data_IF_138303240896
#
_entry.id   IF_138303240896
#
_cell.length_a   1.000
_cell.length_b   1.000
_cell.length_c   1.000
_cell.angle_alpha   90.00
_cell.angle_beta   90.00
_cell.angle_gamma   90.00
#
_symmetry.space_group_name_H-M   'P 1'
#
loop_
_entity.id
_entity.type
_entity.pdbx_description
1 polymer ?
#
# COMPACT_ATOMS: atom_id res chain seq x y z
N UNK A 1 22.44 -0.63 28.00
CA UNK A 1 21.95 -0.37 26.65
C UNK A 1 23.85 -0.44 25.97
N UNK A 2 23.72 -0.72 24.18
CA UNK A 2 24.97 -0.53 23.88
C UNK A 2 25.33 1.15 23.39
N UNK A 3 26.25 1.21 24.39
CA UNK A 3 26.51 2.67 24.26
C UNK A 3 27.11 2.84 22.68
N UNK A 4 26.97 3.68 21.46
CA UNK A 4 27.34 3.52 20.34
C UNK A 4 27.74 5.17 20.73
N UNK A 5 29.03 5.61 21.02
CA UNK A 5 29.40 6.92 21.05
C UNK A 5 28.87 7.37 19.61
N UNK A 6 28.58 8.81 20.33
CA UNK A 6 27.75 9.84 19.28
C UNK A 6 26.32 9.64 18.62
N UNK A 7 25.32 8.39 19.21
CA UNK A 7 24.57 8.13 18.66
C UNK A 7 23.34 8.40 19.39
N UNK A 8 22.55 8.97 18.67
CA UNK A 8 21.32 9.19 19.62
C UNK A 8 20.10 8.45 18.72
N UNK A 9 19.30 7.71 20.02
CA UNK A 9 18.09 7.28 19.19
C UNK A 9 16.67 7.61 19.93
N UNK A 10 16.09 7.83 19.19
CA UNK A 10 14.31 7.85 19.67
C UNK A 10 13.58 7.05 18.77
N UNK A 11 12.69 6.85 19.68
CA UNK A 11 11.17 6.21 19.00
C UNK A 11 10.51 7.14 18.58
N UNK A 12 10.33 7.48 17.15
CA UNK A 12 9.63 8.19 16.97
C UNK A 12 8.34 7.11 16.41
N UNK A 13 7.12 7.91 16.86
CA UNK A 13 5.88 7.00 16.61
C UNK A 13 4.81 7.59 16.15
N UNK A 14 3.70 7.56 15.91
CA UNK A 14 2.70 8.12 15.03
C UNK A 14 1.51 7.48 15.99
N UNK A 15 0.55 8.44 16.92
CA UNK A 15 -0.87 7.76 17.40
C UNK A 15 -1.85 7.48 16.61
N UNK A 16 -2.87 6.76 16.76
CA UNK A 16 -3.98 6.72 15.97
C UNK A 16 -4.77 7.96 16.02
N UNK A 17 -5.78 8.05 15.40
CA UNK A 17 -7.07 9.21 15.44
C UNK A 17 -7.20 8.77 16.85
N UNK A 18 -8.18 7.68 17.47
CA UNK A 18 -8.91 7.20 18.48
C UNK A 18 -7.38 7.40 19.43
N UNK A 19 -7.57 8.51 20.03
CA UNK A 19 -6.20 8.89 21.44
C UNK A 19 -6.16 8.35 22.32
N UNK A 20 -7.34 7.79 22.94
CA UNK A 20 -7.96 7.44 24.42
C UNK A 20 -7.28 6.61 25.07
N UNK A 21 -6.66 5.59 24.45
CA UNK A 21 -5.37 4.55 24.75
C UNK A 21 -4.16 4.26 24.22
N UNK A 22 -3.90 4.40 23.05
CA UNK A 22 -2.97 4.34 21.99
C UNK A 22 -1.67 5.05 22.82
N UNK A 23 -1.57 6.62 22.97
CA UNK A 23 -0.32 7.48 23.57
C UNK A 23 0.32 6.66 25.01
N UNK A 24 -1.15 6.30 25.95
CA UNK A 24 -0.37 5.55 27.11
C UNK A 24 0.26 4.25 27.14
N UNK A 25 -0.07 3.60 26.14
CA UNK A 25 -0.15 2.11 25.75
C UNK A 25 1.09 1.95 25.37
N UNK A 26 1.90 3.03 24.28
CA UNK A 26 3.27 3.52 23.84
C UNK A 26 4.28 3.39 24.88
N UNK A 27 4.05 4.38 25.39
CA UNK A 27 4.33 4.49 26.99
C UNK A 27 4.43 3.30 28.16
N UNK A 28 3.57 3.04 27.90
CA UNK A 28 4.01 1.70 29.11
C UNK A 28 4.48 0.32 28.88
N UNK A 29 4.29 0.31 26.94
CA UNK A 29 5.07 -0.73 26.51
C UNK A 29 6.68 -0.59 26.17
N UNK A 30 7.15 0.84 26.27
CA UNK A 30 8.58 1.47 26.30
C UNK A 30 9.06 0.35 27.30
N UNK A 31 8.72 1.12 28.39
CA UNK A 31 9.01 1.17 29.69
C UNK A 31 8.50 -0.39 30.11
N UNK A 32 8.68 -1.32 29.97
CA UNK A 32 8.15 -2.35 30.04
C UNK A 32 9.23 -3.61 29.42
N UNK A 33 9.83 -2.88 28.35
CA UNK A 33 10.75 -3.81 27.59
C UNK A 33 12.35 -3.11 27.16
N UNK A 34 12.14 -1.46 27.38
CA UNK A 34 13.68 -1.10 27.14
C UNK A 34 14.14 0.07 28.77
N UNK A 35 12.81 -0.35 29.50
CA UNK A 35 13.63 0.82 30.51
C UNK A 35 12.70 1.88 30.84
N UNK A 36 12.72 2.60 32.15
CA UNK A 36 11.68 3.74 32.20
C UNK A 36 12.72 5.08 31.49
N UNK A 37 14.09 4.87 31.65
CA UNK A 37 14.96 5.99 31.17
C UNK A 37 15.12 5.86 29.62
N UNK A 38 14.38 5.21 28.79
CA UNK A 38 14.02 5.63 27.81
C UNK A 38 12.59 6.03 26.82
N UNK A 39 12.44 6.28 28.28
CA UNK A 39 10.81 6.71 28.22
C UNK A 39 11.21 8.58 27.48
N UNK A 40 12.28 9.56 27.77
CA UNK A 40 12.71 10.64 27.36
C UNK A 40 13.22 10.30 25.95
N UNK A 41 13.12 9.34 25.23
CA UNK A 41 13.36 9.39 24.06
C UNK A 41 12.28 8.87 23.13
N UNK A 42 10.98 9.41 23.79
CA UNK A 42 9.79 8.69 22.77
C UNK A 42 9.16 9.86 22.06
N UNK A 43 9.04 10.14 20.96
CA UNK A 43 8.23 11.26 20.03
C UNK A 43 6.86 10.80 19.39
N UNK A 44 5.93 11.42 20.17
CA UNK A 44 5.11 10.78 19.52
C UNK A 44 3.99 12.17 18.60
N UNK A 45 4.67 12.11 17.65
CA UNK A 45 3.65 12.57 16.07
C UNK A 45 3.24 11.80 15.37
N UNK A 46 2.11 12.56 14.44
CA UNK A 46 1.53 12.24 13.44
C UNK A 46 2.45 12.33 11.65
N UNK A 47 2.79 13.47 12.20
CA UNK A 47 3.95 13.92 11.05
C UNK A 47 4.98 14.33 11.56
N UNK A 48 6.02 12.61 11.28
CA UNK A 48 7.26 12.30 11.14
C UNK A 48 8.43 13.50 10.64
N UNK A 49 8.03 14.22 9.42
CA UNK A 49 8.76 14.67 8.71
C UNK A 49 9.15 16.56 9.31
N UNK A 50 8.67 16.64 10.85
CA UNK A 50 8.66 17.74 11.42
C UNK A 50 10.17 17.34 12.18
N UNK A 51 10.29 16.47 12.80
CA UNK A 51 11.48 15.48 13.33
C UNK A 51 12.23 16.00 12.24
N UNK A 52 13.79 16.66 12.60
CA UNK A 52 15.03 16.16 12.52
C UNK A 52 15.96 15.71 12.99
N UNK A 53 16.45 14.40 11.88
CA UNK A 53 17.42 13.18 12.55
C UNK A 53 17.92 12.89 11.23
N UNK A 54 18.94 12.67 11.42
CA UNK A 54 19.95 12.01 10.05
C UNK A 54 19.14 10.68 9.25
N UNK A 55 18.32 9.69 10.35
CA UNK A 55 17.98 8.71 9.75
C UNK A 55 16.42 8.42 10.41
N UNK A 56 15.85 7.42 9.82
CA UNK A 56 14.36 7.17 9.75
C UNK A 56 13.84 5.98 9.52
N UNK A 57 14.39 4.89 10.15
CA UNK A 57 13.70 3.65 10.14
C UNK A 57 12.14 3.79 10.66
N UNK A 58 11.27 3.01 9.11
CA UNK A 58 9.85 3.30 9.23
C UNK A 58 9.47 2.49 8.10
N UNK A 59 8.71 1.69 8.26
CA UNK A 59 7.88 0.23 7.56
C UNK A 59 7.32 0.93 6.66
N UNK A 60 6.41 2.69 6.94
CA UNK A 60 6.00 3.14 5.64
C UNK A 60 6.92 3.61 4.51
N UNK A 61 6.50 2.99 3.55
CA UNK A 61 7.28 3.15 2.11
C UNK A 61 7.56 5.17 1.89
N UNK A 62 6.58 5.36 2.28
CA UNK A 62 5.98 6.48 1.88
C UNK A 62 5.81 7.46 2.68
N UNK A 63 6.66 8.10 3.34
CA UNK A 63 6.46 9.42 4.63
C UNK A 63 6.45 10.73 4.15
N UNK A 64 5.20 11.14 4.22
CA UNK A 64 4.51 12.69 3.85
C UNK A 64 4.03 13.37 5.17
N UNK A 65 4.88 14.48 4.96
CA UNK A 65 3.99 15.51 5.78
C UNK A 65 4.50 17.28 5.68
N UNK A 66 3.64 17.91 6.21
CA UNK A 66 4.24 19.55 6.12
C UNK A 66 6.04 19.94 6.28
N UNK A 67 6.59 19.14 6.85
CA UNK A 67 7.48 19.42 6.96
C UNK A 67 8.50 19.71 5.31
N UNK A 68 9.85 20.19 5.22
CA UNK A 68 10.49 19.81 4.16
C UNK A 68 11.16 18.57 3.85
N UNK A 69 10.83 18.44 2.49
CA UNK A 69 10.84 16.73 2.20
C UNK A 69 12.79 16.74 2.29
N UNK A 70 13.17 15.49 4.06
CA UNK A 70 14.44 15.30 3.86
C UNK A 70 14.55 14.66 2.70
N UNK A 71 15.38 14.50 1.34
CA UNK A 71 15.72 13.50 0.42
C UNK A 71 16.39 12.21 1.58
N UNK A 72 14.93 11.28 1.34
CA UNK A 72 15.73 10.04 1.74
C UNK A 72 16.67 9.26 1.67
N UNK A 73 17.71 9.68 1.98
CA UNK A 73 19.07 9.36 2.07
C UNK A 73 19.30 7.95 2.37
N UNK A 74 18.51 6.76 1.55
CA UNK A 74 17.84 5.59 1.82
C UNK A 74 17.66 4.52 1.03
N UNK A 75 16.79 4.99 -0.11
CA UNK A 75 16.38 4.71 -1.22
C UNK A 75 16.66 4.21 -2.32
N UNK A 76 18.59 4.26 -2.55
CA UNK A 76 18.77 3.71 -3.84
C UNK A 76 19.89 2.92 -3.64
N UNK A 77 19.00 1.51 -3.86
CA UNK A 77 19.64 0.58 -4.24
C UNK A 77 20.25 -0.52 -3.61
N UNK A 78 19.22 -1.24 -2.90
CA UNK A 78 18.95 -2.85 -3.11
C UNK A 78 18.00 -3.63 -3.80
N UNK A 79 18.16 -4.17 -4.34
CA UNK A 79 17.31 -4.93 -5.58
C UNK A 79 16.05 -4.04 -6.03
N UNK A 80 16.50 -3.43 -6.89
CA UNK A 80 15.32 -2.93 -8.26
C UNK A 80 15.91 -3.52 -9.87
N UNK A 81 15.95 -4.70 -10.03
CA UNK A 81 16.44 -5.07 -11.39
C UNK A 81 15.58 -4.32 -12.30
N UNK A 82 16.35 -3.35 -13.55
CA UNK A 82 15.65 -2.40 -14.35
C UNK A 82 14.78 -3.64 -15.10
N UNK A 83 12.93 -3.52 -14.91
CA UNK A 83 12.53 -4.12 -15.81
C UNK A 83 12.74 -4.01 -17.31
N UNK A 84 12.84 -5.18 -18.48
CA UNK A 84 12.76 -4.81 -19.48
C UNK A 84 11.86 -3.32 -20.10
N UNK A 85 11.50 -2.85 -20.97
CA UNK A 85 11.03 -2.12 -21.31
C UNK A 85 10.48 -2.79 -22.32
N UNK A 86 9.10 -2.17 -21.96
CA UNK A 86 7.39 -3.07 -22.93
C UNK A 86 7.73 -2.01 -23.99
N UNK A 87 7.89 -3.12 -25.18
CA UNK A 87 7.34 -2.77 -26.80
C UNK A 87 6.74 -2.04 -26.76
N UNK A 88 6.39 -0.89 -27.40
CA UNK A 88 5.62 0.12 -27.96
C UNK A 88 4.29 -0.44 -28.50
N UNK A 89 3.06 -0.54 -28.22
CA UNK A 89 1.93 -0.90 -28.93
C UNK A 89 2.09 -0.67 -30.71
N UNK A 90 2.15 -1.21 -31.30
CA UNK A 90 1.73 -1.60 -32.63
C UNK A 90 0.45 -0.72 -33.17
N UNK A 91 0.60 0.45 -34.11
CA UNK A 91 -0.20 1.29 -34.19
C UNK A 91 -1.61 0.79 -34.98
N UNK A 92 -2.73 0.87 -35.15
CA UNK A 92 -4.08 -0.13 -35.58
C UNK A 92 -4.21 0.00 -37.10
N UNK A 93 -4.54 -0.82 -37.75
CA UNK A 93 -4.51 -0.95 -39.09
C UNK A 93 -5.64 -0.24 -39.78
N UNK A 94 -5.22 0.47 -40.88
CA UNK A 94 -6.34 1.46 -41.31
C UNK A 94 -7.41 0.47 -42.37
N UNK A 95 -7.97 0.80 -42.25
CA UNK A 95 -9.65 0.49 -42.82
C UNK A 95 -9.24 0.14 -44.37
N UNK A 96 -9.23 -0.03 -45.54
CA UNK A 96 -8.99 -0.10 -46.46
C UNK A 96 -10.73 0.48 -47.38
N UNK A 97 -10.89 1.73 -47.87
CA UNK A 97 -12.24 1.51 -48.48
C UNK A 97 -12.12 1.24 -49.30
N UNK A 98 -13.18 0.40 -49.50
CA UNK A 98 -13.58 -0.37 -50.60
C UNK A 98 -15.40 -0.39 -51.42
N UNK A 99 -15.53 0.44 -52.28
CA UNK A 99 -16.52 0.66 -52.62
C UNK A 99 -16.63 0.71 -53.88
N UNK A 100 -16.58 -0.61 -54.43
CA UNK A 100 -17.23 -0.97 -56.51
C UNK A 100 -17.86 -2.02 -55.85
N UNK A 101 -19.05 -1.75 -56.63
CA UNK A 101 -20.25 -2.69 -56.51
C UNK A 101 -20.42 -3.79 -56.87
N UNK A 102 -21.40 -4.66 -56.15
CA UNK A 102 -21.79 -6.45 -55.99
C UNK A 102 -22.47 -6.48 -57.92
N UNK A 103 -21.95 -7.58 -58.79
CA UNK A 103 -22.11 -8.43 -59.43
C UNK A 103 -23.00 -9.50 -59.19
N UNK A 104 -23.76 -9.85 -58.98
CA UNK A 104 -23.63 -11.44 -57.79
C UNK A 104 -24.16 -11.75 -58.91
N UNK A 105 -24.18 -13.45 -59.09
CA UNK A 105 -25.20 -14.22 -58.55
C UNK A 105 -25.56 -15.87 -57.94
N UNK A 106 -26.69 -15.90 -57.92
CA UNK A 106 -27.47 -17.14 -57.51
C UNK A 106 -26.98 -18.61 -56.59
N UNK A 107 -27.48 -18.72 -55.28
CA UNK A 107 -27.96 -19.68 -54.92
C UNK A 107 -27.74 -20.37 -53.83
N UNK A 108 -29.15 -20.86 -53.12
CA UNK A 108 -29.02 -21.91 -52.04
C UNK A 108 -28.06 -21.73 -51.15
N UNK A 109 -28.98 -22.22 -49.87
CA UNK A 109 -30.06 -22.47 -48.99
C UNK A 109 -29.92 -22.33 -47.36
N UNK A 110 -30.67 -22.02 -47.09
CA UNK A 110 -30.65 -21.69 -45.90
C UNK A 110 -31.01 -23.39 -44.66
N UNK A 111 -30.28 -23.29 -43.45
CA UNK A 111 -30.82 -24.34 -42.69
C UNK A 111 -30.06 -23.70 -41.26
N UNK A 112 -30.83 -24.29 -40.18
CA UNK A 112 -31.89 -23.46 -39.01
C UNK A 112 -30.79 -23.48 -37.70
N UNK A 113 -31.05 -22.22 -36.50
CA UNK A 113 -30.39 -22.16 -35.92
C UNK A 113 -31.11 -23.26 -34.50
N UNK A 114 -29.89 -23.82 -33.21
CA UNK A 114 -30.35 -23.98 -32.67
C UNK A 114 -29.33 -24.04 -31.48
N UNK A 115 -29.63 -23.66 -30.07
CA UNK A 115 -28.63 -24.05 -28.94
C UNK A 115 -27.77 -23.00 -28.50
N UNK A 116 -28.65 -21.96 -27.45
CA UNK A 116 -27.59 -21.37 -26.31
C UNK A 116 -27.60 -22.59 -25.23
N UNK A 117 -26.78 -22.65 -24.27
CA UNK A 117 -27.17 -22.69 -22.71
C UNK A 117 -26.36 -21.89 -22.31
N UNK A 118 -26.83 -20.97 -21.12
CA UNK A 118 -26.70 -20.00 -20.03
C UNK A 118 -25.82 -20.73 -19.14
N UNK A 119 -25.03 -20.77 -18.57
CA UNK A 119 -24.32 -20.90 -16.82
C UNK A 119 -23.67 -19.39 -16.90
N UNK A 120 -24.17 -18.83 -15.78
CA UNK A 120 -24.15 -18.90 -14.48
C UNK A 120 -22.62 -18.29 -13.07
N UNK A 121 -22.66 -16.97 -13.11
CA UNK A 121 -21.68 -16.25 -12.34
C UNK A 121 -22.22 -16.24 -10.77
N UNK A 122 -21.17 -17.21 -9.82
CA UNK A 122 -21.44 -17.19 -8.24
C UNK A 122 -20.04 -17.05 -7.85
N UNK A 123 -19.32 -15.73 -7.72
CA UNK A 123 -18.65 -15.23 -6.91
C UNK A 123 -18.92 -15.40 -5.18
N UNK A 124 -18.26 -15.60 -4.57
CA UNK A 124 -18.37 -15.82 -3.04
C UNK A 124 -18.28 -14.07 -2.44
N UNK A 125 -19.36 -12.89 -1.76
CA UNK A 125 -19.29 -12.38 -1.39
C UNK A 125 -18.12 -12.10 0.07
N UNK A 126 -17.55 -11.54 0.09
CA UNK A 126 -16.38 -11.38 1.92
C UNK A 126 -17.76 -10.77 3.03
N UNK A 127 -17.61 -11.41 4.10
CA UNK A 127 -18.44 -10.81 5.27
C UNK A 127 -17.57 -10.28 6.27
N UNK A 128 -17.94 -8.46 6.46
CA UNK A 128 -17.25 -7.86 7.73
C UNK A 128 -17.29 -8.23 8.96
N UNK A 129 -16.31 -8.55 9.77
CA UNK A 129 -16.14 -8.18 11.07
C UNK A 129 -17.62 -7.60 12.06
N UNK A 130 -17.31 -7.10 13.31
CA UNK A 130 -16.19 -7.98 14.21
C UNK A 130 -16.87 -7.82 15.95
N UNK A 131 -16.57 -8.64 17.04
CA UNK A 131 -16.86 -8.64 18.18
C UNK A 131 -15.56 -8.75 19.13
N UNK A 132 -14.95 -8.35 19.82
CA UNK A 132 -14.76 -7.05 20.85
C UNK A 132 -15.18 -7.90 22.51
N UNK A 133 -14.47 -7.46 23.14
CA UNK A 133 -14.45 -7.89 24.54
C UNK A 133 -13.68 -9.10 24.73
N UNK A 134 -12.96 -9.44 26.15
CA UNK A 134 -12.64 -8.44 27.20
C UNK A 134 -11.01 -8.64 27.66
N UNK A 135 -10.56 -7.31 28.17
CA UNK A 135 -9.11 -7.53 28.85
C UNK A 135 -9.75 -7.04 30.25
N UNK A 136 -9.78 -7.50 31.24
CA UNK A 136 -10.42 -7.13 32.84
C UNK A 136 -8.92 -6.64 33.14
N UNK A 137 -8.94 -5.67 33.87
CA UNK A 137 -7.83 -4.75 34.87
C UNK A 137 -8.01 -5.30 35.80
N UNK A 138 -6.66 -5.77 36.73
CA UNK A 138 -7.04 -6.02 38.11
C UNK A 138 -5.62 -5.50 38.75
N UNK A 139 -5.78 -4.41 39.80
CA UNK A 139 -5.17 -3.46 40.37
C UNK A 139 -3.44 -3.40 40.66
#
# INVERSE_FOLDING_TARGET
MASLEDTNVFICTSPIKMYKYCPYEKYAWVEKHLGPGFLDHVVLTRDKTVISADLLIDDRPDITGKGRAQPQLGARALHRLPQPARPAAAPPPQAARLDRPLEGPSGQQAAPLSGLPRGSLSGPRPTARPSSQSCQALH
#
